data_IF_180774008820
#
_entry.id   IF_180774008820
#
_cell.length_a   1.000
_cell.length_b   1.000
_cell.length_c   1.000
_cell.angle_alpha   90.00
_cell.angle_beta   90.00
_cell.angle_gamma   90.00
#
_symmetry.space_group_name_H-M   'P 1'
#
loop_
_entity.id
_entity.type
_entity.pdbx_description
1 polymer ?
#
# COMPACT_ATOMS: atom_id res chain seq x y z
N UNK A 1 -26.00 -41.12 4.85
CA UNK A 1 -24.48 -40.48 4.39
C UNK A 1 -24.55 -39.00 4.78
N UNK A 2 -24.13 -38.60 6.08
CA UNK A 2 -24.20 -37.75 6.61
C UNK A 2 -23.03 -36.76 6.10
N UNK A 3 -23.43 -35.90 5.19
CA UNK A 3 -22.23 -35.02 4.46
C UNK A 3 -22.67 -33.48 5.17
N UNK A 4 -22.29 -33.29 6.47
CA UNK A 4 -21.73 -31.90 7.24
C UNK A 4 -21.07 -31.12 6.25
N UNK A 5 -21.68 -30.22 5.67
CA UNK A 5 -20.83 -29.48 4.87
C UNK A 5 -19.95 -28.48 6.47
N UNK A 6 -18.58 -28.75 5.92
CA UNK A 6 -18.25 -28.00 6.87
C UNK A 6 -18.12 -26.51 6.40
N UNK A 7 -18.78 -25.18 7.38
CA UNK A 7 -18.31 -24.21 6.62
C UNK A 7 -16.99 -23.54 6.70
N UNK A 8 -17.26 -23.06 5.66
CA UNK A 8 -15.71 -22.46 5.63
C UNK A 8 -15.49 -21.22 6.28
N UNK A 9 -15.23 -21.23 7.39
CA UNK A 9 -14.61 -19.78 8.07
C UNK A 9 -13.80 -19.09 7.40
N UNK A 10 -14.70 -18.24 6.82
CA UNK A 10 -13.87 -16.92 6.38
C UNK A 10 -12.66 -16.46 7.37
N UNK A 11 -11.56 -16.42 6.64
CA UNK A 11 -10.23 -15.66 7.73
C UNK A 11 -10.99 -14.44 7.93
N UNK A 12 -11.07 -13.88 9.15
CA UNK A 12 -11.41 -12.56 9.74
C UNK A 12 -10.27 -11.97 9.16
N UNK A 13 -10.66 -10.88 8.51
CA UNK A 13 -9.66 -9.36 7.73
C UNK A 13 -9.14 -8.77 9.54
N UNK A 14 -7.87 -8.33 9.73
CA UNK A 14 -7.65 -7.76 10.83
C UNK A 14 -7.60 -6.30 9.74
N UNK A 15 -7.62 -5.68 10.55
CA UNK A 15 -7.50 -4.08 10.13
C UNK A 15 -7.41 -3.12 11.50
N UNK A 16 -6.13 -1.96 11.12
CA UNK A 16 -5.67 -0.81 11.88
C UNK A 16 -6.81 0.38 11.92
N UNK A 17 -7.44 0.41 11.38
CA UNK A 17 -8.23 1.69 11.24
C UNK A 17 -8.47 2.54 12.59
N UNK A 18 -8.59 2.13 13.61
CA UNK A 18 -8.79 2.63 14.84
C UNK A 18 -7.65 2.40 15.66
N UNK A 19 -6.25 2.41 15.14
CA UNK A 19 -4.57 2.12 15.46
C UNK A 19 -5.11 1.32 16.62
N UNK A 20 -5.61 0.68 16.41
CA UNK A 20 -5.65 -0.95 17.19
C UNK A 20 -5.96 -2.01 16.01
N UNK A 21 -6.00 -3.44 16.58
CA UNK A 21 -6.13 -4.55 16.13
C UNK A 21 -7.49 -4.71 16.14
N UNK A 22 -8.45 -4.57 14.94
CA UNK A 22 -9.82 -4.73 15.14
C UNK A 22 -10.62 -5.76 14.20
N UNK A 23 -11.27 -6.57 14.05
CA UNK A 23 -11.67 -7.44 13.11
C UNK A 23 -12.20 -6.10 12.17
N UNK A 24 -12.49 -6.13 10.89
CA UNK A 24 -12.73 -5.72 9.43
C UNK A 24 -14.21 -5.54 9.96
N UNK A 25 -15.24 -6.25 10.61
CA UNK A 25 -16.61 -6.87 11.02
C UNK A 25 -16.84 -6.29 12.29
N UNK A 26 -15.88 -5.68 12.98
CA UNK A 26 -16.48 -5.12 14.45
C UNK A 26 -16.03 -3.45 14.67
N UNK A 27 -15.30 -3.12 13.80
CA UNK A 27 -14.63 -1.82 13.45
C UNK A 27 -16.32 -0.93 13.32
N UNK A 28 -16.99 0.19 13.68
CA UNK A 28 -17.67 1.07 13.29
C UNK A 28 -16.97 2.03 12.46
N UNK A 29 -16.42 2.06 11.59
CA UNK A 29 -15.95 3.10 10.66
C UNK A 29 -16.51 1.87 9.36
N UNK A 30 -16.71 3.39 8.17
CA UNK A 30 -16.50 2.39 6.33
C UNK A 30 -15.42 2.45 6.02
N UNK A 31 -14.95 0.80 6.31
CA UNK A 31 -13.44 0.70 6.04
C UNK A 31 -13.74 -0.49 4.94
N UNK A 32 -12.90 0.06 3.87
CA UNK A 32 -12.34 -1.53 3.03
C UNK A 32 -10.96 -1.78 2.69
N UNK A 33 -11.02 -3.15 3.18
CA UNK A 33 -9.38 -3.51 3.68
C UNK A 33 -8.96 -4.79 2.09
N UNK A 34 -7.87 -4.51 1.54
CA UNK A 34 -7.24 -5.62 0.44
C UNK A 34 -6.14 -6.21 1.41
N UNK A 35 -6.49 -7.33 1.69
CA UNK A 35 -4.95 -8.15 1.82
C UNK A 35 -3.94 -8.52 0.65
N UNK A 36 -3.05 -8.67 0.65
CA UNK A 36 -1.83 -9.03 0.01
C UNK A 36 -2.24 -9.92 -1.36
N UNK A 37 -2.78 -11.15 -0.75
CA UNK A 37 -3.60 -11.76 -1.80
C UNK A 37 -5.03 -11.55 -2.49
N UNK A 38 -5.72 -10.26 -1.61
CA UNK A 38 -6.75 -9.81 -2.27
C UNK A 38 -6.05 -8.84 -3.83
N UNK A 39 -5.30 -8.08 -3.60
CA UNK A 39 -4.79 -7.28 -4.70
C UNK A 39 -4.13 -7.98 -5.21
N UNK A 40 -2.97 -9.09 -5.07
CA UNK A 40 -2.41 -10.06 -6.08
C UNK A 40 -3.63 -10.42 -7.32
N UNK A 41 -4.64 -11.05 -6.59
CA UNK A 41 -5.54 -11.71 -7.31
C UNK A 41 -6.59 -10.37 -8.17
N UNK A 42 -6.50 -9.40 -7.88
CA UNK A 42 -6.97 -7.76 -8.63
C UNK A 42 -5.93 -7.81 -9.55
N UNK A 43 -5.16 -7.91 -9.30
CA UNK A 43 -3.77 -7.39 -10.57
C UNK A 43 -3.53 -6.05 -9.97
N UNK A 44 -3.98 -5.71 -8.63
CA UNK A 44 -3.54 -4.12 -8.48
C UNK A 44 -1.73 -4.01 -8.26
N UNK A 45 -1.57 -2.86 -9.21
CA UNK A 45 -0.10 -2.55 -9.76
C UNK A 45 0.30 -1.73 -8.49
N UNK A 46 -0.47 -0.36 -8.32
CA UNK A 46 -0.53 0.87 -7.42
C UNK A 46 -1.87 1.57 -6.69
N UNK A 47 -1.62 2.11 -6.07
CA UNK A 47 -2.81 2.58 -5.22
C UNK A 47 -3.83 3.28 -6.08
N UNK A 48 -3.42 3.42 -7.64
CA UNK A 48 -4.51 4.29 -8.07
C UNK A 48 -5.68 3.41 -9.05
N UNK A 49 -5.03 1.98 -8.91
CA UNK A 49 -5.82 0.48 -9.21
C UNK A 49 -6.75 0.34 -8.16
N UNK A 50 -6.81 1.27 -6.93
CA UNK A 50 -8.00 1.01 -6.07
C UNK A 50 -9.15 1.53 -6.44
N UNK A 51 -9.26 2.79 -7.37
CA UNK A 51 -10.01 3.19 -7.69
C UNK A 51 -11.87 3.00 -8.64
N UNK A 52 -11.60 1.50 -9.11
CA UNK A 52 -12.62 0.83 -9.30
C UNK A 52 -13.19 -0.56 -8.35
N UNK A 53 -11.98 -0.39 -7.16
CA UNK A 53 -12.62 -1.31 -6.21
C UNK A 53 -13.28 -0.92 -5.24
N UNK A 54 -13.24 0.62 -4.38
CA UNK A 54 -13.92 0.86 -3.34
C UNK A 54 -15.17 1.56 -3.77
N UNK A 55 -16.34 1.98 -3.26
CA UNK A 55 -17.34 2.79 -3.71
C UNK A 55 -16.65 3.61 -3.50
N UNK A 56 -17.41 5.49 -4.09
CA UNK A 56 -16.93 6.68 -3.60
C UNK A 56 -15.85 6.51 -3.28
N UNK A 57 -14.90 5.95 -4.01
CA UNK A 57 -13.26 6.26 -3.74
C UNK A 57 -12.72 6.99 -5.39
N UNK A 58 -12.09 7.80 -5.25
CA UNK A 58 -11.92 8.25 -6.73
C UNK A 58 -10.19 8.58 -6.84
N UNK A 59 -9.82 8.19 -7.15
CA UNK A 59 -7.88 8.03 -7.05
C UNK A 59 -7.21 7.64 -8.52
N UNK A 60 -6.21 8.77 -8.88
CA UNK A 60 -5.35 8.90 -10.27
C UNK A 60 -4.02 9.39 -9.68
N UNK A 61 -3.51 9.37 -11.02
CA UNK A 61 -2.15 9.97 -10.69
C UNK A 61 -2.56 11.33 -11.58
N UNK A 62 -1.62 12.20 -10.50
CA UNK A 62 -2.26 14.00 -11.34
C UNK A 62 -1.94 14.33 -12.47
N UNK A 63 -2.47 15.00 -13.05
CA UNK A 63 -1.78 16.16 -15.02
C UNK A 63 -0.43 16.30 -14.81
N UNK A 64 0.56 15.71 -15.32
CA UNK A 64 2.17 15.83 -15.72
C UNK A 64 2.89 15.06 -14.89
N UNK A 65 2.24 14.34 -13.73
CA UNK A 65 3.02 13.60 -12.83
C UNK A 65 2.42 12.03 -12.41
N UNK A 66 3.27 10.80 -12.95
CA UNK A 66 3.09 9.74 -12.68
C UNK A 66 3.79 9.34 -10.84
N UNK A 67 3.69 10.08 -10.29
CA UNK A 67 4.26 9.64 -8.92
C UNK A 67 3.21 10.72 -8.20
N UNK A 68 2.64 11.40 -8.39
CA UNK A 68 1.67 12.50 -7.44
C UNK A 68 0.33 11.96 -7.28
N UNK A 69 -0.52 11.65 -6.20
CA UNK A 69 -1.21 11.36 -6.06
C UNK A 69 -2.98 11.90 -5.89
N UNK A 70 -3.94 11.92 -6.94
CA UNK A 70 -5.16 12.49 -6.37
C UNK A 70 -5.73 11.99 -6.20
N UNK A 71 -6.40 12.17 -4.93
CA UNK A 71 -7.71 11.38 -4.31
C UNK A 71 -8.87 12.28 -3.44
N UNK A 72 -10.28 11.36 -4.16
CA UNK A 72 -11.26 11.98 -3.63
C UNK A 72 -12.20 10.62 -3.00
N UNK A 73 -12.39 10.84 -1.41
CA UNK A 73 -13.52 10.04 -0.95
C UNK A 73 -14.98 10.92 -0.48
N UNK A 74 -15.84 10.12 -1.01
CA UNK A 74 -17.70 10.98 -1.35
C UNK A 74 -17.35 11.89 -1.46
N UNK A 75 -16.93 12.77 -2.98
CA UNK A 75 -16.58 13.55 -3.56
C UNK A 75 -15.47 14.69 -2.65
N UNK A 76 -14.78 14.40 -1.43
CA UNK A 76 -14.03 15.15 -0.78
C UNK A 76 -12.92 15.03 -0.89
N UNK A 77 -11.79 15.63 -1.62
CA UNK A 77 -10.44 15.79 -1.81
C UNK A 77 -10.19 16.84 -2.60
N UNK A 78 -8.51 17.01 -2.74
CA UNK A 78 -8.15 18.16 -3.62
C UNK A 78 -7.73 17.86 -5.62
N UNK A 79 -7.69 18.50 -6.41
CA UNK A 79 -7.72 18.11 -7.26
C UNK A 79 -6.36 18.68 -8.20
N UNK A 80 -5.86 20.07 -7.13
CA UNK A 80 -4.34 20.36 -7.71
C UNK A 80 -3.37 20.33 -6.82
N UNK A 81 -2.38 19.34 -7.34
CA UNK A 81 -1.18 19.14 -6.22
C UNK A 81 -0.45 20.17 -6.11
N UNK A 82 -0.98 21.43 -5.61
CA UNK A 82 -0.26 22.68 -5.76
C UNK A 82 0.51 22.75 -4.45
N UNK A 83 1.45 23.54 -4.56
CA UNK A 83 2.58 23.58 -3.02
C UNK A 83 1.81 24.97 -2.58
N UNK A 84 1.55 24.18 -1.43
CA UNK A 84 0.57 25.41 0.07
C UNK A 84 -0.77 25.28 0.07
N UNK A 85 -1.60 23.96 -0.91
CA UNK A 85 -2.40 23.11 -0.45
C UNK A 85 -2.20 21.76 -0.18
N UNK A 86 -3.03 21.70 1.33
CA UNK A 86 -3.65 20.11 2.08
C UNK A 86 -4.70 19.26 0.97
N UNK A 87 -4.02 18.06 1.20
CA UNK A 87 -4.96 17.16 0.03
C UNK A 87 -6.18 16.87 1.56
N UNK A 88 -7.25 16.77 0.90
CA UNK A 88 -8.81 16.07 1.39
C UNK A 88 -8.46 15.08 2.12
N UNK A 89 -7.86 14.07 1.05
CA UNK A 89 -7.86 12.56 2.17
C UNK A 89 -6.30 12.24 2.44
N UNK A 90 -5.88 11.86 3.43
CA UNK A 90 -4.60 11.56 3.76
C UNK A 90 -4.00 9.89 3.78
N UNK A 91 -3.04 10.63 3.02
CA UNK A 91 -2.65 8.64 2.68
C UNK A 91 -1.08 8.46 3.89
N UNK A 92 -0.98 7.26 4.58
CA UNK A 92 -0.46 6.63 5.69
C UNK A 92 0.61 5.50 4.93
N UNK A 93 1.60 5.61 4.72
CA UNK A 93 2.73 4.40 4.79
C UNK A 93 2.99 4.31 6.04
N UNK A 94 2.88 2.69 6.87
CA UNK A 94 3.07 2.37 8.04
C UNK A 94 2.97 3.44 9.36
N UNK A 95 1.34 4.19 9.00
CA UNK A 95 1.17 5.22 10.28
C UNK A 95 2.20 6.50 9.81
N UNK A 96 2.88 6.69 9.17
CA UNK A 96 3.43 7.48 9.12
C UNK A 96 2.45 8.50 7.36
N UNK A 97 2.32 9.68 8.39
CA UNK A 97 1.59 10.61 7.21
C UNK A 97 2.65 10.79 6.05
N UNK A 98 2.08 10.77 4.78
CA UNK A 98 2.51 10.89 3.62
C UNK A 98 2.14 12.73 3.39
N UNK A 99 2.80 13.57 4.01
CA UNK A 99 2.48 15.02 3.98
C UNK A 99 2.06 15.94 2.19
N UNK A 100 2.95 14.96 1.13
CA UNK A 100 2.75 15.71 0.33
C UNK A 100 2.42 14.96 -0.94
N UNK A 101 1.55 15.27 -1.55
CA UNK A 101 0.38 14.35 -2.83
C UNK A 101 1.86 13.92 -3.97
N UNK A 102 3.46 14.64 -4.20
CA UNK A 102 3.95 14.26 -4.88
C UNK A 102 4.71 13.22 -4.00
N UNK A 103 4.94 11.87 -5.02
CA UNK A 103 5.34 10.89 -4.49
C UNK A 103 4.48 9.90 -3.57
N UNK A 104 2.78 9.79 -3.63
CA UNK A 104 2.19 9.57 -3.21
C UNK A 104 1.37 8.20 -3.41
N UNK A 105 1.77 8.21 -5.41
CA UNK A 105 1.34 7.44 -5.54
C UNK A 105 2.19 6.07 -5.30
N UNK A 106 2.17 4.80 -4.58
CA UNK A 106 3.06 4.12 -3.95
C UNK A 106 2.77 2.82 -5.07
N UNK A 107 3.44 2.39 -5.45
CA UNK A 107 3.52 0.92 -5.88
C UNK A 107 3.34 -0.18 -4.73
N UNK A 108 2.63 -1.22 -5.28
CA UNK A 108 2.20 -2.57 -4.32
C UNK A 108 3.15 -2.88 -4.60
N UNK A 109 4.03 -3.81 -3.66
CA UNK A 109 5.02 -4.35 -3.47
C UNK A 109 5.35 -4.40 -1.88
N UNK A 110 5.83 -6.03 -1.16
CA UNK A 110 5.59 -6.22 -0.33
C UNK A 110 4.72 -5.42 0.86
N UNK A 111 3.91 -5.38 0.44
CA UNK A 111 2.56 -5.60 1.01
C UNK A 111 1.84 -6.00 1.82
N UNK A 112 1.43 -6.00 3.23
CA UNK A 112 0.62 -6.59 3.85
C UNK A 112 -0.84 -6.48 3.58
N UNK A 113 -1.31 -5.15 3.62
CA UNK A 113 -3.04 -4.48 3.11
C UNK A 113 -2.83 -3.15 2.67
N UNK A 114 -3.69 -3.00 2.35
CA UNK A 114 -4.37 -1.53 2.33
C UNK A 114 -5.89 -1.75 2.94
N UNK A 115 -6.12 -0.29 3.58
CA UNK A 115 -6.74 0.16 4.44
C UNK A 115 -7.88 1.58 3.58
N UNK A 116 -8.65 1.45 2.85
CA UNK A 116 -9.18 2.68 2.74
C UNK A 116 -10.54 3.12 4.07
N UNK A 117 -10.45 4.05 4.36
CA UNK A 117 -10.92 4.62 6.03
C UNK A 117 -12.21 5.45 5.19
N UNK A 118 -13.44 5.10 5.34
CA UNK A 118 -14.04 6.56 4.50
C UNK A 118 -15.20 7.72 5.23
N UNK A 119 -14.95 8.44 5.24
CA UNK A 119 -15.38 9.58 6.03
C UNK A 119 -14.16 10.72 7.37
N UNK A 120 -14.87 11.50 7.98
CA UNK A 120 -13.64 12.25 8.35
C UNK A 120 -12.89 11.11 8.97
N UNK A 121 -11.71 11.20 9.47
CA UNK A 121 -10.84 10.60 10.42
C UNK A 121 -9.72 11.63 11.29
N UNK A 122 -10.05 12.47 11.05
CA UNK A 122 -9.11 13.76 12.00
C UNK A 122 -9.03 13.52 13.13
N UNK A 123 -10.24 12.72 14.20
CA UNK A 123 -9.66 12.74 15.64
C UNK A 123 -8.32 11.85 16.01
N UNK A 124 -8.72 10.68 15.36
CA UNK A 124 -7.39 9.62 14.98
C UNK A 124 -5.92 9.89 13.97
N UNK A 125 -5.92 10.73 13.07
CA UNK A 125 -5.40 10.62 11.81
C UNK A 125 -5.40 12.04 11.52
N UNK A 126 -5.61 12.80 12.59
CA UNK A 126 -5.24 14.49 12.58
C UNK A 126 -5.55 15.34 11.03
N UNK A 127 -5.11 16.23 10.72
CA UNK A 127 -5.64 17.31 9.91
C UNK A 127 -5.19 16.60 8.25
N UNK A 128 -6.06 17.14 6.92
CA UNK A 128 -5.97 16.53 6.18
C UNK A 128 -6.37 15.10 5.67
N UNK A 129 -7.76 14.91 6.53
CA UNK A 129 -8.71 13.78 6.65
C UNK A 129 -9.92 13.66 7.02
N UNK A 130 -10.27 14.93 5.81
CA UNK A 130 -12.05 15.13 6.21
C UNK A 130 -12.96 14.43 5.58
N UNK A 131 -12.41 13.87 4.41
CA UNK A 131 -12.87 12.83 3.07
C UNK A 131 -12.43 11.58 3.50
N UNK A 132 -10.92 11.06 4.53
CA UNK A 132 -10.84 9.84 5.10
C UNK A 132 -9.74 9.62 4.75
N UNK A 133 -8.95 8.65 4.77
CA UNK A 133 -7.91 8.36 5.08
C UNK A 133 -7.81 6.88 3.87
N UNK A 134 -6.19 6.72 3.26
CA UNK A 134 -5.70 5.37 3.07
C UNK A 134 -4.59 5.20 3.36
N UNK A 135 -4.71 4.00 4.03
CA UNK A 135 -3.35 3.04 4.60
C UNK A 135 -2.58 2.17 3.92
N UNK A 136 -1.58 2.41 3.75
CA UNK A 136 -0.61 1.12 3.02
C UNK A 136 0.02 0.62 4.28
N UNK A 137 -0.16 -0.78 4.32
CA UNK A 137 0.34 -1.20 5.72
C UNK A 137 1.47 -1.93 4.97
N UNK A 138 2.99 -2.07 5.02
CA UNK A 138 3.91 -3.26 4.33
C UNK A 138 3.66 -4.59 5.52
N UNK A 139 4.48 -5.76 4.97
CA UNK A 139 4.32 -6.84 5.69
C UNK A 139 5.54 -6.31 6.74
N UNK A 140 5.07 -6.99 8.05
CA UNK A 140 5.77 -6.84 9.26
C UNK A 140 7.50 -7.65 9.29
N UNK A 141 7.53 -7.65 10.47
CA UNK A 141 8.91 -8.76 10.51
C UNK A 141 8.70 -10.21 10.79
N UNK A 142 9.24 -11.02 10.34
CA UNK A 142 8.28 -12.77 10.36
C UNK A 142 8.88 -12.97 11.38
N UNK A 143 8.84 -14.06 12.46
CA UNK A 143 9.08 -15.01 13.22
C UNK A 143 9.63 -16.19 12.86
N UNK A 144 9.81 -16.43 11.77
CA UNK A 144 10.30 -17.34 10.74
C UNK A 144 10.85 -17.15 9.22
N UNK A 145 11.84 -17.55 8.69
CA UNK A 145 12.14 -17.64 7.31
C UNK A 145 10.84 -17.45 6.32
N UNK A 146 10.52 -15.98 5.76
CA UNK A 146 9.69 -15.45 4.70
C UNK A 146 10.06 -15.06 3.76
N UNK A 147 9.60 -15.26 2.23
CA UNK A 147 10.50 -14.78 1.39
C UNK A 147 9.15 -14.89 0.37
N UNK A 148 9.27 -14.37 -0.81
CA UNK A 148 8.60 -14.45 -1.95
C UNK A 148 9.00 -13.58 -3.32
N UNK A 149 8.79 -13.90 -4.17
CA UNK A 149 9.14 -13.08 -5.53
C UNK A 149 8.36 -13.48 -6.62
N UNK A 150 7.95 -12.47 -7.69
CA UNK A 150 7.21 -12.52 -8.42
C UNK A 150 8.27 -11.85 -9.72
N UNK A 151 7.64 -12.32 -10.90
CA UNK A 151 8.14 -11.70 -12.49
C UNK A 151 7.23 -11.73 -13.45
N UNK A 152 6.17 -10.49 -13.68
CA UNK A 152 5.57 -10.33 -14.47
C UNK A 152 6.00 -9.30 -16.07
N UNK A 153 5.40 -9.86 -16.78
CA UNK A 153 5.62 -9.67 -18.53
C UNK A 153 4.26 -9.01 -19.24
N UNK A 154 4.68 -8.53 -19.74
CA UNK A 154 3.36 -7.79 -20.61
C UNK A 154 3.83 -7.50 -21.95
N UNK A 155 2.94 -6.47 -22.40
CA UNK A 155 2.77 -5.83 -24.00
C UNK A 155 3.69 -4.58 -23.13
N UNK A 156 4.21 -3.96 -24.21
CA UNK A 156 5.08 -2.69 -24.27
C UNK A 156 6.50 -2.60 -23.45
N UNK A 157 6.75 -3.91 -23.88
CA UNK A 157 8.63 -4.59 -22.87
C UNK A 157 8.56 -4.72 -21.24
N UNK A 158 7.50 -4.35 -21.11
CA UNK A 158 6.57 -4.92 -19.50
C UNK A 158 7.24 -6.07 -19.22
N UNK A 159 8.74 -5.46 -18.00
CA UNK A 159 9.48 -6.26 -17.48
C UNK A 159 9.66 -6.08 -15.35
N UNK A 160 8.73 -6.82 -14.80
CA UNK A 160 8.57 -6.22 -13.17
C UNK A 160 8.46 -7.68 -12.61
N UNK A 161 9.57 -7.12 -11.52
CA UNK A 161 10.56 -8.12 -10.69
C UNK A 161 10.55 -7.81 -9.61
N UNK A 162 9.80 -8.42 -8.75
CA UNK A 162 9.56 -7.79 -7.42
C UNK A 162 10.28 -9.27 -6.56
N UNK A 163 10.85 -8.86 -5.27
CA UNK A 163 11.31 -10.18 -4.22
C UNK A 163 11.37 -9.56 -2.53
N UNK A 164 11.41 -10.17 -2.18
CA UNK A 164 11.42 -9.57 -0.33
C UNK A 164 11.61 -11.43 0.07
N UNK A 165 12.30 -11.39 1.25
CA UNK A 165 12.78 -12.06 1.71
C UNK A 165 13.23 -11.82 3.82
N UNK A 166 12.59 -11.98 4.87
CA UNK A 166 12.77 -12.04 5.93
C UNK A 166 12.90 -12.82 6.82
N UNK A 167 13.20 -12.90 8.11
CA UNK A 167 13.29 -13.64 9.03
C UNK A 167 14.12 -12.87 10.26
N UNK A 168 14.30 -14.24 11.20
CA UNK A 168 15.66 -14.07 12.50
C UNK A 168 16.55 -14.07 11.69
N UNK A 169 17.55 -12.92 12.44
CA UNK A 169 18.92 -12.95 12.16
C UNK A 169 19.79 -13.48 13.42
N UNK A 170 18.86 -13.93 14.48
CA UNK A 170 19.59 -14.52 15.59
C UNK A 170 18.67 -15.99 16.13
N UNK A 171 19.38 -16.60 16.90
CA UNK A 171 18.80 -17.85 17.31
C UNK A 171 17.63 -17.49 17.90
N UNK A 172 18.00 -17.12 18.76
CA UNK A 172 16.01 -16.74 19.67
C UNK A 172 15.34 -15.72 19.12
N UNK A 173 15.25 -15.49 18.09
CA UNK A 173 14.34 -14.49 17.73
C UNK A 173 14.61 -12.78 17.63
N UNK A 174 15.18 -12.77 18.70
CA UNK A 174 15.11 -11.54 19.17
C UNK A 174 15.74 -10.13 18.50
N UNK A 175 16.03 -10.54 17.18
CA UNK A 175 16.85 -9.53 16.29
C UNK A 175 15.41 -9.97 14.71
N UNK A 176 15.07 -9.72 14.08
CA UNK A 176 14.75 -9.84 12.81
C UNK A 176 14.85 -8.52 11.64
N UNK A 177 15.14 -9.41 10.47
CA UNK A 177 15.21 -8.54 9.40
C UNK A 177 14.40 -8.79 8.47
N UNK A 178 13.88 -7.35 7.27
CA UNK A 178 13.67 -7.93 6.19
C UNK A 178 13.39 -6.88 4.97
N UNK A 179 14.18 -7.31 3.99
CA UNK A 179 14.43 -6.98 2.64
C UNK A 179 13.35 -6.90 1.79
N UNK A 180 12.80 -5.73 0.87
CA UNK A 180 11.88 -6.09 -0.04
C UNK A 180 12.89 -5.25 -1.41
N UNK A 181 12.62 -5.73 -2.55
CA UNK A 181 12.79 -4.70 -3.90
C UNK A 181 11.81 -4.95 -4.84
N UNK A 182 12.36 -4.26 -5.59
CA UNK A 182 10.77 -4.20 -7.12
C UNK A 182 11.55 -3.33 -7.97
N UNK A 183 11.73 -3.85 -9.21
CA UNK A 183 12.27 -3.44 -10.38
C UNK A 183 10.86 -3.49 -11.32
N UNK A 184 10.47 -1.92 -11.56
CA UNK A 184 9.07 -2.04 -12.58
C UNK A 184 9.40 -1.31 -13.72
N UNK A 185 9.43 -2.14 -14.53
CA UNK A 185 9.70 -1.07 -16.48
C UNK A 185 8.77 -1.72 -17.38
N UNK A 186 8.45 -0.72 -18.08
CA UNK A 186 8.01 -0.65 -18.83
C UNK A 186 7.60 0.30 -20.19
N UNK A 187 8.06 0.18 -21.44
CA UNK A 187 8.15 1.28 -22.57
C UNK A 187 6.58 2.03 -22.80
N UNK A 188 6.87 3.08 -23.15
CA UNK A 188 5.74 4.46 -23.36
C UNK A 188 4.73 3.88 -24.17
N UNK A 189 3.71 4.45 -24.13
CA UNK A 189 2.63 3.89 -25.01
C UNK A 189 2.64 4.96 -26.30
N UNK A 190 3.11 5.92 -26.00
CA UNK A 190 3.70 7.17 -27.39
C UNK A 190 4.77 8.10 -27.13
N UNK A 191 4.60 8.21 -28.15
CA UNK A 191 6.15 9.16 -28.44
C UNK A 191 5.63 10.67 -29.23
N UNK A 192 6.94 11.35 -28.22
CA UNK A 192 6.61 12.90 -28.19
C UNK A 192 7.52 13.28 -29.63
N UNK A 193 6.80 13.83 -30.60
CA UNK A 193 7.10 13.60 -32.34
C UNK A 193 8.38 14.61 -32.45
N UNK A 194 8.40 15.72 -31.90
CA UNK A 194 9.42 16.45 -31.90
C UNK A 194 10.88 16.06 -30.98
N UNK A 195 10.89 14.86 -29.78
CA UNK A 195 12.14 14.86 -29.70
C UNK A 195 12.10 13.27 -29.65
N UNK A 196 11.42 12.24 -30.30
CA UNK A 196 11.41 11.01 -30.76
C UNK A 196 11.78 10.18 -29.31
N UNK A 197 10.82 10.92 -28.32
CA UNK A 197 11.29 10.08 -26.69
C UNK A 197 9.77 9.30 -26.71
N UNK A 198 10.22 8.16 -25.88
CA UNK A 198 8.64 7.46 -25.36
C UNK A 198 8.05 8.45 -24.45
N UNK A 199 6.89 8.61 -24.50
CA UNK A 199 5.67 8.93 -23.05
C UNK A 199 5.34 8.26 -22.56
N UNK A 200 5.31 8.41 -20.92
CA UNK A 200 4.29 7.37 -20.28
C UNK A 200 4.89 5.83 -20.24
N UNK A 201 6.19 6.09 -20.43
CA UNK A 201 6.81 5.04 -19.86
C UNK A 201 6.53 4.39 -18.32
N UNK A 202 7.47 3.71 -17.39
CA UNK A 202 7.63 3.53 -16.53
C UNK A 202 8.92 2.89 -16.19
N UNK A 203 9.49 3.25 -15.40
CA UNK A 203 11.07 3.15 -14.81
C UNK A 203 11.15 2.97 -13.09
N UNK A 204 10.68 2.23 -12.71
CA UNK A 204 11.05 2.47 -11.20
C UNK A 204 11.43 0.99 -10.52
N UNK A 205 12.75 1.70 -9.84
CA UNK A 205 13.36 0.89 -8.58
C UNK A 205 12.84 1.22 -7.08
N UNK A 206 12.16 0.44 -6.71
CA UNK A 206 11.83 0.32 -4.82
C UNK A 206 12.78 -0.14 -4.51
N UNK A 207 13.11 -0.03 -2.84
CA UNK A 207 13.81 -0.49 -2.26
C UNK A 207 13.32 -0.61 -0.66
N UNK A 208 13.15 -1.60 0.45
CA UNK A 208 12.24 -1.54 1.56
C UNK A 208 13.26 -2.14 2.66
N UNK A 209 13.71 -1.60 3.43
CA UNK A 209 14.15 -2.45 4.84
C UNK A 209 13.72 -2.15 6.17
N UNK A 210 13.63 -3.30 6.79
CA UNK A 210 12.85 -3.22 8.39
C UNK A 210 14.31 -3.98 8.78
N UNK A 211 14.32 -3.44 10.07
CA UNK A 211 15.06 -4.12 11.12
C UNK A 211 14.49 -3.98 12.75
N UNK A 212 14.05 -5.69 13.17
CA UNK A 212 13.59 -4.76 14.87
C UNK A 212 14.68 -5.87 15.71
N UNK A 213 14.61 -4.89 16.82
CA UNK A 213 15.23 -5.73 17.75
C UNK A 213 14.25 -5.99 19.15
N UNK A 214 13.54 -7.25 19.29
CA UNK A 214 12.31 -7.38 20.52
C UNK A 214 13.25 -8.01 21.63
N UNK A 215 13.66 -6.82 22.37
CA UNK A 215 14.26 -6.79 24.23
C UNK A 215 13.63 -7.90 25.03
N UNK A 216 12.30 -7.52 25.07
CA UNK A 216 11.37 -8.29 25.76
C UNK A 216 9.79 -7.86 25.64
N UNK A 217 8.91 -8.43 26.34
CA UNK A 217 7.61 -8.20 25.83
C UNK A 217 7.36 -7.01 25.75
N UNK A 218 7.50 -6.19 26.67
CA UNK A 218 7.35 -5.09 26.84
C UNK A 218 7.86 -3.80 26.24
N UNK A 219 9.35 -4.22 25.31
CA UNK A 219 10.08 -3.33 24.97
C UNK A 219 10.78 -4.01 23.56
N UNK A 220 10.84 -3.40 22.34
CA UNK A 220 11.06 -3.37 21.12
C UNK A 220 11.44 -2.69 20.46
N UNK A 221 12.65 -2.29 19.30
CA UNK A 221 12.80 -1.20 18.58
C UNK A 221 12.85 -1.43 17.38
N UNK A 222 12.22 -0.75 16.57
CA UNK A 222 12.14 -1.39 14.99
C UNK A 222 12.66 0.32 13.90
N UNK A 223 13.28 -0.12 12.82
CA UNK A 223 13.69 1.06 12.15
C UNK A 223 13.33 0.49 10.79
N UNK A 224 12.54 1.08 10.10
CA UNK A 224 12.33 0.69 8.53
C UNK A 224 12.48 1.85 7.82
N UNK A 225 13.01 1.57 6.45
CA UNK A 225 13.02 2.72 5.51
C UNK A 225 12.60 1.87 4.16
N UNK A 226 12.47 3.35 3.20
CA UNK A 226 11.63 2.79 1.72
C UNK A 226 12.61 4.32 0.74
#
# INVERSE_FOLDING_TARGET
>A
ADGTAQARTLDAVTVTARKREETLQEVPVAVTAFTADALDRLGTRDIADLDAQVPNLTVYAARGSSSTLTAFIRGVGQADPLWGVDPGVGLYLDDVYIARPQGALLDVFDVERIEVLRGPQGTLYGKNTIGGAIKYISRGLPTEVDGNASVTVGNYGQLDVKAAIGGPLVANGGLRGRIAVASLNRDGFGENIVTGQDVSDKEVLAMRGQLGAFVNEDFDVQFAFD
#
